data_IF_563294909827
#
_entry.id   IF_563294909827
#
_cell.length_a   1.000
_cell.length_b   1.000
_cell.length_c   1.000
_cell.angle_alpha   90.00
_cell.angle_beta   90.00
_cell.angle_gamma   90.00
#
_symmetry.space_group_name_H-M   'P 1'
#
loop_
_entity.id
_entity.type
_entity.pdbx_description
1 polymer ?
#
# COMPACT_ATOMS: atom_id res chain seq x y z
N UNK A 1 6.44 40.66 -59.48
CA UNK A 1 7.00 40.28 -58.59
C UNK A 1 6.42 40.64 -57.27
N UNK A 2 6.72 39.34 -56.56
CA UNK A 2 6.46 39.33 -54.73
C UNK A 2 5.35 40.03 -53.98
N UNK A 3 4.60 39.64 -53.36
CA UNK A 3 3.85 39.81 -52.20
C UNK A 3 4.41 40.00 -51.29
N UNK A 4 4.14 40.67 -50.12
CA UNK A 4 4.79 40.37 -48.72
C UNK A 4 3.25 40.71 -48.20
N UNK A 5 2.50 39.15 -47.63
CA UNK A 5 1.73 39.37 -46.50
C UNK A 5 2.32 39.30 -45.27
N UNK A 6 2.58 39.75 -44.31
CA UNK A 6 3.09 39.51 -42.95
C UNK A 6 1.79 38.71 -42.21
N UNK A 7 2.52 37.32 -42.11
CA UNK A 7 1.79 37.06 -40.63
C UNK A 7 2.90 36.63 -39.95
N UNK A 8 2.31 36.87 -38.34
CA UNK A 8 2.54 36.24 -37.22
C UNK A 8 2.12 36.22 -36.53
N UNK A 9 0.92 35.56 -35.98
CA UNK A 9 1.27 34.42 -35.22
C UNK A 9 2.38 34.08 -33.91
N UNK A 10 2.13 34.07 -32.66
CA UNK A 10 1.43 33.28 -32.16
C UNK A 10 1.01 33.45 -30.30
N UNK A 11 0.10 34.34 -30.37
CA UNK A 11 -0.26 34.02 -28.76
C UNK A 11 0.14 33.28 -27.98
N UNK A 12 1.28 33.21 -26.80
CA UNK A 12 1.64 32.12 -25.98
C UNK A 12 0.95 31.95 -24.88
N UNK A 13 -0.21 30.99 -25.69
CA UNK A 13 -0.65 30.82 -24.35
C UNK A 13 -0.31 29.27 -23.57
N UNK A 14 0.02 30.16 -22.65
CA UNK A 14 1.05 28.90 -21.38
C UNK A 14 0.07 28.18 -20.83
N UNK A 15 -0.60 26.85 -21.56
CA UNK A 15 -1.08 25.67 -21.03
C UNK A 15 -0.58 25.62 -19.83
N UNK A 16 -0.81 26.15 -18.59
CA UNK A 16 -0.07 25.55 -17.50
C UNK A 16 -1.51 24.46 -17.18
N UNK A 17 -0.82 23.00 -17.74
CA UNK A 17 -1.14 21.83 -17.40
C UNK A 17 -1.32 21.70 -15.87
N UNK A 18 -2.36 21.99 -15.02
CA UNK A 18 -2.71 21.61 -13.81
C UNK A 18 -2.71 20.00 -14.18
N UNK A 19 -1.86 19.42 -13.38
CA UNK A 19 -1.55 17.80 -13.02
C UNK A 19 -2.31 17.91 -12.35
N UNK A 20 -3.58 17.19 -12.10
CA UNK A 20 -4.75 17.04 -11.38
C UNK A 20 -4.36 15.39 -11.05
N UNK A 21 -3.95 15.76 -10.09
CA UNK A 21 -3.16 14.46 -8.93
C UNK A 21 -4.63 14.00 -8.77
N UNK A 22 -4.60 12.86 -9.85
CA UNK A 22 -5.70 11.88 -9.22
C UNK A 22 -4.82 11.16 -8.04
N UNK A 23 -5.63 11.73 -6.70
CA UNK A 23 -5.46 11.59 -5.39
C UNK A 23 -5.63 10.07 -5.18
N UNK A 24 -4.66 9.13 -6.00
CA UNK A 24 -5.34 7.48 -5.69
C UNK A 24 -4.90 7.30 -4.61
N UNK A 25 -6.34 7.12 -3.76
CA UNK A 25 -6.96 7.16 -2.79
C UNK A 25 -6.05 5.82 -1.79
N UNK A 26 -4.84 5.89 -1.48
CA UNK A 26 -4.16 4.92 -0.91
C UNK A 26 -4.68 5.07 0.95
N UNK A 27 -5.63 3.92 1.31
CA UNK A 27 -6.17 3.87 2.68
C UNK A 27 -5.15 2.38 3.51
N UNK A 28 -4.10 2.90 4.50
CA UNK A 28 -3.82 2.18 5.52
C UNK A 28 -4.26 2.49 6.73
N UNK A 29 -4.61 0.90 7.29
CA UNK A 29 -5.31 0.95 8.72
C UNK A 29 -4.53 0.03 9.58
N UNK A 30 -3.84 0.38 10.52
CA UNK A 30 -3.91 -0.30 11.86
C UNK A 30 -4.79 -0.61 13.02
N UNK A 31 -4.89 -1.79 13.26
CA UNK A 31 -5.60 -1.63 14.94
C UNK A 31 -4.89 -2.71 15.30
N UNK A 32 -4.06 -1.83 16.32
CA UNK A 32 -3.74 -3.70 17.51
C UNK A 32 -4.12 -2.83 19.07
N UNK A 33 -5.07 -4.04 19.20
CA UNK A 33 -4.88 -4.11 21.06
C UNK A 33 -4.56 -5.02 21.38
N UNK A 34 -4.83 -5.62 22.50
CA UNK A 34 -4.51 -6.87 23.54
C UNK A 34 -4.69 -8.17 22.83
N UNK A 35 -5.58 -7.85 22.14
CA UNK A 35 -6.42 -9.40 21.83
C UNK A 35 -6.02 -9.53 20.62
N UNK A 36 -5.97 -8.50 19.38
CA UNK A 36 -5.75 -8.66 18.06
C UNK A 36 -4.99 -7.85 17.31
N UNK A 37 -4.72 -8.21 16.31
CA UNK A 37 -3.51 -7.11 15.38
C UNK A 37 -4.21 -7.24 14.11
N UNK A 38 -4.51 -5.73 13.28
CA UNK A 38 -5.27 -6.17 11.83
C UNK A 38 -4.55 -5.13 11.05
N UNK A 39 -4.54 -5.43 10.00
CA UNK A 39 -3.98 -4.87 8.65
C UNK A 39 -5.10 -4.52 8.04
N UNK A 40 -5.68 -3.34 7.75
CA UNK A 40 -6.16 -2.86 6.15
C UNK A 40 -5.68 -2.09 5.35
N UNK A 41 -5.32 -2.08 4.14
CA UNK A 41 -5.09 -1.47 2.87
C UNK A 41 -5.77 -1.53 1.89
N UNK A 42 -5.83 -0.24 1.14
CA UNK A 42 -6.25 -0.29 0.09
C UNK A 42 -5.57 0.75 -1.12
N UNK A 43 -5.23 -0.04 -2.42
CA UNK A 43 -3.93 1.14 -3.01
C UNK A 43 -4.66 0.79 -4.87
N UNK A 44 -4.18 1.71 -5.65
CA UNK A 44 -3.92 1.21 -6.71
C UNK A 44 -3.37 0.27 -7.20
N UNK A 45 -4.00 -0.39 -8.31
CA UNK A 45 -4.29 -1.78 -9.16
C UNK A 45 -1.93 -1.61 -9.58
N UNK A 46 -1.51 -1.32 -9.96
CA UNK A 46 -0.52 -0.82 -10.05
C UNK A 46 1.00 -1.42 -9.51
N UNK A 47 0.41 -1.25 -7.99
CA UNK A 47 1.10 -1.57 -6.69
C UNK A 47 0.86 -3.07 -6.26
N UNK A 48 -0.31 -3.49 -6.92
CA UNK A 48 -0.60 -5.07 -6.51
C UNK A 48 0.60 -5.77 -6.57
N UNK A 49 1.38 -6.11 -7.85
CA UNK A 49 2.36 -6.86 -7.47
C UNK A 49 3.58 -6.85 -6.68
N UNK A 50 3.69 -5.40 -6.32
CA UNK A 50 4.97 -5.06 -5.55
C UNK A 50 4.33 -5.16 -3.92
N UNK A 51 3.13 -5.31 -3.40
CA UNK A 51 2.35 -6.07 -2.16
C UNK A 51 2.77 -7.03 -2.09
N UNK A 52 2.39 -7.38 -3.42
CA UNK A 52 2.26 -9.39 -3.42
C UNK A 52 3.78 -9.81 -2.99
N UNK A 53 4.75 -9.11 -3.67
CA UNK A 53 6.49 -9.59 -3.58
C UNK A 53 6.61 -9.09 -2.24
N UNK A 54 6.34 -7.78 -1.33
CA UNK A 54 6.63 -7.70 -0.01
C UNK A 54 5.76 -8.73 0.67
N UNK A 55 4.46 -9.65 0.42
CA UNK A 55 3.63 -10.23 1.20
C UNK A 55 4.71 -11.65 1.64
N UNK A 56 5.06 -12.16 0.22
CA UNK A 56 5.84 -12.99 -0.58
C UNK A 56 6.86 -13.26 -0.05
N UNK A 57 7.27 -12.36 0.37
CA UNK A 57 8.90 -11.80 1.06
C UNK A 57 8.65 -12.56 2.72
N UNK A 58 8.10 -11.60 3.33
CA UNK A 58 7.60 -12.11 4.66
C UNK A 58 6.58 -12.97 5.08
N UNK A 59 5.48 -13.57 4.65
CA UNK A 59 5.22 -14.40 4.91
C UNK A 59 5.09 -15.89 4.15
N UNK A 60 5.85 -15.76 3.03
CA UNK A 60 6.21 -16.95 2.42
C UNK A 60 5.37 -17.17 1.19
N UNK A 61 5.11 -18.38 0.62
CA UNK A 61 4.27 -19.21 -0.39
C UNK A 61 2.61 -18.75 0.33
N UNK A 62 1.71 -18.52 -0.47
CA UNK A 62 0.42 -18.17 -0.38
C UNK A 62 0.28 -19.56 -0.52
N UNK A 63 -0.83 -20.18 1.04
CA UNK A 63 -1.58 -20.96 1.09
C UNK A 63 -2.73 -21.20 0.03
N UNK A 64 -3.20 -20.63 -0.45
CA UNK A 64 -4.02 -20.42 -1.95
C UNK A 64 -3.76 -19.36 -2.34
N UNK A 65 -3.73 -19.42 -3.94
CA UNK A 65 -3.37 -18.56 -4.99
C UNK A 65 -4.27 -18.96 -6.16
N UNK A 66 -4.64 -17.64 -6.90
CA UNK A 66 -5.32 -17.40 -7.49
C UNK A 66 -5.26 -16.40 -8.60
N UNK A 67 -5.61 -16.07 -9.79
CA UNK A 67 -5.13 -14.78 -9.92
C UNK A 67 -5.74 -13.62 -9.94
N UNK A 68 -6.55 -13.73 -8.88
CA UNK A 68 -6.64 -12.18 -8.64
C UNK A 68 -6.95 -12.01 -6.54
N UNK A 69 -6.68 -13.32 -6.22
CA UNK A 69 -6.25 -13.48 -4.58
C UNK A 69 -5.30 -14.35 -4.81
N UNK A 70 -4.37 -13.96 -3.28
CA UNK A 70 -3.55 -14.77 -2.25
C UNK A 70 -3.84 -14.44 -1.49
N UNK A 71 -4.10 -15.90 -0.47
CA UNK A 71 -3.97 -15.59 0.85
C UNK A 71 -3.67 -16.46 1.64
N UNK A 72 -2.59 -16.29 3.15
CA UNK A 72 -1.77 -16.84 4.25
C UNK A 72 -2.84 -17.24 4.89
N UNK A 73 -2.70 -18.16 5.75
CA UNK A 73 -3.43 -18.75 6.71
C UNK A 73 -2.61 -19.58 7.51
N UNK A 74 -2.43 -19.53 8.64
CA UNK A 74 -2.03 -20.56 10.19
C UNK A 74 -3.15 -20.53 11.58
N UNK A 75 -2.77 -21.13 12.28
CA UNK A 75 -3.86 -21.59 13.46
C UNK A 75 -3.72 -19.96 14.13
N UNK A 76 -3.04 -19.29 13.72
CA UNK A 76 -2.98 -17.62 14.55
C UNK A 76 -3.22 -16.54 14.07
N UNK A 77 -3.31 -16.75 12.24
CA UNK A 77 -2.85 -15.63 11.51
C UNK A 77 -4.01 -15.94 10.48
N UNK A 78 -4.59 -14.85 9.79
CA UNK A 78 -5.00 -15.05 8.47
C UNK A 78 -4.44 -13.69 7.49
N UNK A 79 -4.24 -13.88 6.27
CA UNK A 79 -3.87 -12.64 5.74
C UNK A 79 -4.37 -12.78 3.76
N UNK A 80 -5.03 -12.21 3.34
CA UNK A 80 -5.47 -11.94 1.66
C UNK A 80 -5.09 -10.62 0.87
N UNK A 81 -4.60 -11.05 -0.10
CA UNK A 81 -4.70 -10.09 -1.31
C UNK A 81 -5.55 -10.14 -2.04
N UNK A 82 -6.29 -9.52 -2.13
CA UNK A 82 -7.76 -9.21 -3.45
C UNK A 82 -7.34 -8.19 -4.44
N UNK A 83 -6.98 -8.03 -5.23
CA UNK A 83 -6.71 -7.50 -6.33
C UNK A 83 -5.81 -6.35 -5.84
N UNK A 84 -6.43 -5.04 -5.39
CA UNK A 84 -5.62 -3.91 -4.64
C UNK A 84 -6.25 -3.84 -3.74
N UNK A 85 -6.54 -4.72 -2.74
CA UNK A 85 -6.78 -4.60 -1.51
C UNK A 85 -6.18 -5.58 -0.61
N UNK A 86 -5.44 -5.24 0.32
CA UNK A 86 -5.12 -6.31 1.76
C UNK A 86 -5.52 -6.05 3.00
N UNK A 87 -5.78 -7.68 3.21
CA UNK A 87 -6.51 -7.66 4.60
C UNK A 87 -5.99 -8.82 5.14
N UNK A 88 -5.36 -8.16 6.74
CA UNK A 88 -4.77 -9.13 7.81
C UNK A 88 -4.75 -9.53 9.09
N UNK A 89 -5.57 -10.47 9.79
CA UNK A 89 -5.83 -10.12 11.19
C UNK A 89 -4.91 -11.68 11.66
N UNK A 90 -4.31 -11.18 13.04
CA UNK A 90 -3.48 -12.13 13.65
C UNK A 90 -4.39 -11.91 15.28
N UNK A 91 -4.66 -13.37 15.71
CA UNK A 91 -5.07 -13.38 16.92
C UNK A 91 -3.64 -13.89 17.86
N UNK A 92 -4.08 -12.44 19.21
CA UNK A 92 -2.74 -12.28 19.52
C UNK A 92 -2.78 -13.21 21.27
N UNK A 93 -3.90 -13.99 21.04
CA UNK A 93 -3.95 -15.08 22.59
C UNK A 93 -3.71 -16.12 21.82
N UNK A 94 -3.10 -16.37 20.49
CA UNK A 94 -2.80 -18.15 19.84
C UNK A 94 -1.35 -17.35 19.14
N UNK A 95 -1.09 -16.17 19.24
CA UNK A 95 0.54 -15.91 18.03
C UNK A 95 1.03 -16.08 19.28
N UNK A 96 2.49 -16.70 18.41
CA UNK A 96 3.70 -16.09 18.99
C UNK A 96 4.11 -14.72 19.25
N UNK A 97 5.06 -14.69 20.00
CA UNK A 97 6.17 -13.33 19.90
C UNK A 97 6.69 -12.93 18.76
N UNK A 98 6.98 -14.19 17.86
CA UNK A 98 8.05 -14.29 17.01
C UNK A 98 6.90 -13.75 16.13
N UNK A 99 5.31 -14.38 15.53
CA UNK A 99 3.93 -13.63 14.70
C UNK A 99 3.79 -12.54 15.00
N UNK A 100 3.99 -11.64 16.09
CA UNK A 100 3.28 -10.41 16.78
C UNK A 100 4.65 -9.45 16.26
N UNK A 101 5.68 -9.82 16.23
CA UNK A 101 6.70 -9.07 15.52
C UNK A 101 6.83 -8.90 14.26
N UNK A 102 6.14 -10.36 13.75
CA UNK A 102 6.83 -10.53 11.46
C UNK A 102 5.16 -9.48 11.58
N UNK A 103 4.33 -9.02 12.29
CA UNK A 103 3.19 -8.57 11.80
C UNK A 103 3.18 -6.56 11.63
N UNK A 104 4.35 -6.51 12.68
CA UNK A 104 4.80 -4.97 13.15
C UNK A 104 5.41 -4.63 11.85
N UNK A 105 6.63 -5.49 11.65
CA UNK A 105 7.39 -5.25 10.55
C UNK A 105 6.60 -5.86 9.11
N UNK A 106 5.26 -6.56 9.25
CA UNK A 106 4.80 -6.07 7.66
C UNK A 106 4.48 -4.67 7.60
N UNK A 107 3.47 -4.18 8.74
CA UNK A 107 2.84 -3.12 8.80
C UNK A 107 3.91 -2.00 8.22
N UNK A 108 5.25 -2.15 8.79
CA UNK A 108 6.19 -0.81 8.51
C UNK A 108 6.81 -1.34 6.78
N UNK A 109 6.89 -2.29 6.56
CA UNK A 109 7.63 -2.75 5.20
C UNK A 109 6.05 -2.10 3.74
N UNK A 110 4.71 -2.44 4.62
CA UNK A 110 3.62 -2.00 3.58
C UNK A 110 3.19 -0.62 4.08
N UNK A 111 3.88 0.28 5.08
CA UNK A 111 3.59 1.74 4.80
C UNK A 111 4.93 2.17 4.32
N UNK A 112 6.04 1.30 4.05
CA UNK A 112 7.18 2.19 3.18
C UNK A 112 6.73 2.27 1.64
N UNK A 113 6.57 0.62 1.43
CA UNK A 113 5.83 0.73 -0.20
C UNK A 113 4.54 1.50 -0.60
N UNK A 114 3.78 1.93 0.09
CA UNK A 114 2.35 2.61 0.43
C UNK A 114 2.41 3.83 0.13
N UNK A 115 4.03 4.38 0.37
CA UNK A 115 4.93 5.78 0.97
C UNK A 115 3.57 6.39 1.60
N UNK A 116 2.92 5.29 2.47
CA UNK A 116 2.18 6.29 3.74
C UNK A 116 3.31 6.65 4.86
N UNK A 117 2.72 8.18 5.44
CA UNK A 117 3.33 8.85 6.61
C UNK A 117 3.85 7.68 7.49
N UNK A 118 4.85 7.53 8.15
CA UNK A 118 4.86 6.36 9.53
C UNK A 118 4.13 7.13 10.45
N UNK A 119 3.40 6.62 11.30
CA UNK A 119 2.70 7.13 12.43
C UNK A 119 3.68 7.84 13.39
N UNK A 120 3.57 8.73 14.11
CA UNK A 120 4.47 9.18 15.00
C UNK A 120 4.54 8.30 16.08
N UNK A 121 5.77 7.89 16.38
CA UNK A 121 6.36 7.33 17.71
C UNK A 121 6.09 7.90 18.69
N UNK A 122 5.77 7.13 19.72
CA UNK A 122 5.39 7.65 21.17
C UNK A 122 6.51 7.93 21.20
N UNK A 123 7.19 9.85 22.29
CA UNK A 123 8.25 9.72 22.53
C UNK A 123 9.04 8.96 23.49
N UNK A 124 10.38 8.14 23.19
CA UNK A 124 10.65 7.18 24.36
C UNK A 124 10.70 7.97 25.38
N UNK A 125 9.96 7.08 26.53
CA UNK A 125 10.55 8.27 27.79
C UNK A 125 12.14 7.85 27.99
N UNK A 126 12.48 8.71 29.02
CA UNK A 126 13.98 8.76 29.19
C UNK A 126 14.68 7.94 30.21
#
# INVERSE_FOLDING_TARGET
MKKYILILLTTWCSLVTFAQSITEKIKFSVKDNNTEYSIRSSFPAERTERIRSVLEGMLGEASNSSASESQWATTAYSAKLLGNRFEAFLDKKKATGHQIALFEKLTEKLQEELKQPKPPQPPKQP
#
